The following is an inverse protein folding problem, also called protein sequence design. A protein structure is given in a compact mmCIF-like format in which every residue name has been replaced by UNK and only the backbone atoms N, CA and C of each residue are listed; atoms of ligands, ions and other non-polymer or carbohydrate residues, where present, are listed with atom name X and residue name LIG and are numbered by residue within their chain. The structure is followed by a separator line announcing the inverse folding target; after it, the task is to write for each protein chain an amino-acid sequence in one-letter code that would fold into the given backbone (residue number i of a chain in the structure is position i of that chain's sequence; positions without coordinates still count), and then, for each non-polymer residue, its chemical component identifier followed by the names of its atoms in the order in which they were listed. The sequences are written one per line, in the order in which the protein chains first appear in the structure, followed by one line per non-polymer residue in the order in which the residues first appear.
data_IF_773827960560
#
_entry.id   IF_773827960560
#
_cell.length_a   1.000
_cell.length_b   1.000
_cell.length_c   1.000
_cell.angle_alpha   90.00
_cell.angle_beta   90.00
_cell.angle_gamma   90.00
#
_symmetry.space_group_name_H-M   'P 1'
#
loop_
_entity.id
_entity.type
_entity.pdbx_description
1 polymer ?
#
# COMPACT_ATOMS: atom_id res chain seq x y z
N UNK A 1 7.31 -16.77 -22.98
CA UNK A 1 7.04 -15.15 -22.47
C UNK A 1 6.34 -15.43 -21.83
N UNK A 2 6.89 -14.59 -20.67
CA UNK A 2 6.26 -14.38 -19.57
C UNK A 2 5.35 -13.04 -19.70
N UNK A 3 3.73 -13.40 -18.72
CA UNK A 3 3.06 -12.15 -19.34
C UNK A 3 3.25 -10.77 -18.75
N UNK A 4 4.73 -10.74 -18.43
CA UNK A 4 5.17 -9.31 -18.01
C UNK A 4 6.21 -8.86 -18.71
N UNK A 5 6.32 -9.88 -20.18
CA UNK A 5 7.07 -9.31 -21.18
C UNK A 5 6.67 -8.11 -22.00
N UNK A 6 4.75 -7.80 -22.00
CA UNK A 6 4.01 -6.87 -23.19
C UNK A 6 4.91 -5.69 -23.12
N UNK A 7 5.83 -5.08 -23.37
CA UNK A 7 6.02 -3.54 -23.74
C UNK A 7 4.72 -2.76 -23.60
N UNK A 8 3.50 -3.47 -23.78
CA UNK A 8 2.26 -2.44 -23.77
C UNK A 8 1.70 -2.36 -22.55
N UNK A 9 1.44 -3.64 -21.73
CA UNK A 9 1.54 -3.65 -20.52
C UNK A 9 2.27 -2.73 -19.64
N UNK A 10 3.20 -2.81 -19.56
CA UNK A 10 4.23 -2.03 -18.80
C UNK A 10 3.94 -0.59 -19.54
N UNK A 11 3.67 0.09 -20.44
CA UNK A 11 3.69 1.25 -21.11
C UNK A 11 2.20 1.50 -19.99
N UNK A 12 0.80 0.56 -20.45
CA UNK A 12 -0.18 1.10 -19.82
C UNK A 12 -0.38 1.20 -18.25
N UNK A 13 0.65 0.25 -17.35
CA UNK A 13 0.48 0.74 -16.14
C UNK A 13 1.53 1.84 -15.28
N UNK A 14 2.52 2.25 -16.54
CA UNK A 14 3.46 3.83 -16.20
C UNK A 14 2.07 4.48 -16.32
N UNK A 15 1.41 4.41 -17.68
CA UNK A 15 0.30 5.98 -18.09
C UNK A 15 -0.54 5.63 -17.05
N UNK A 16 -1.27 4.56 -16.12
CA UNK A 16 -1.86 4.73 -15.11
C UNK A 16 -1.35 5.28 -13.95
N UNK A 17 -0.09 4.92 -13.19
CA UNK A 17 0.55 5.33 -12.42
C UNK A 17 0.50 7.15 -12.74
N UNK A 18 0.86 7.87 -14.35
CA UNK A 18 1.20 9.04 -14.53
C UNK A 18 0.02 9.95 -14.53
N UNK A 19 -1.05 9.21 -14.96
CA UNK A 19 -2.17 9.90 -15.12
C UNK A 19 -2.78 9.76 -13.42
N UNK A 20 -2.87 8.56 -12.23
CA UNK A 20 -3.11 8.99 -11.41
C UNK A 20 -2.06 9.98 -10.60
N UNK A 21 -0.63 10.33 -10.48
CA UNK A 21 -0.13 11.00 -10.20
C UNK A 21 -0.45 12.93 -10.41
N UNK A 22 -1.08 12.79 -12.04
CA UNK A 22 -1.33 14.29 -12.58
C UNK A 22 -2.81 14.59 -12.03
N UNK A 23 -3.23 13.97 -11.47
CA UNK A 23 -4.69 14.40 -10.95
C UNK A 23 -4.89 14.77 -9.50
N UNK A 24 -3.36 15.14 -9.25
CA UNK A 24 -3.42 15.79 -7.81
C UNK A 24 -2.83 17.79 -7.93
N UNK A 25 -4.07 17.97 -6.94
CA UNK A 25 -3.75 19.64 -6.84
C UNK A 25 -2.24 19.57 -6.39
N UNK A 26 -1.05 20.13 -6.67
CA UNK A 26 -0.09 20.98 -6.31
C UNK A 26 0.67 20.78 -5.24
N UNK A 27 -0.06 19.71 -3.86
CA UNK A 27 1.10 19.44 -2.95
C UNK A 27 1.17 17.89 -3.17
N UNK A 28 2.76 17.33 -3.21
CA UNK A 28 2.86 16.33 -3.21
C UNK A 28 2.03 15.27 -1.83
N UNK A 29 1.95 14.03 -2.24
CA UNK A 29 1.26 13.31 -1.34
C UNK A 29 1.73 12.84 -0.16
N UNK A 30 1.72 12.97 1.51
CA UNK A 30 2.94 12.39 2.00
C UNK A 30 2.26 10.96 2.74
N UNK A 31 1.25 10.61 2.51
CA UNK A 31 1.10 9.27 2.87
C UNK A 31 0.31 8.37 1.10
N UNK A 32 1.11 7.06 1.31
CA UNK A 32 0.98 6.49 0.20
C UNK A 32 0.02 4.87 0.55
N UNK A 33 -1.00 5.10 -0.27
CA UNK A 33 -1.61 3.76 0.09
C UNK A 33 -2.23 2.78 -0.95
N UNK A 34 -1.31 1.71 -0.90
CA UNK A 34 -1.10 0.71 -1.76
C UNK A 34 -2.06 -0.79 -1.45
N UNK A 35 -2.83 -1.34 -2.59
CA UNK A 35 -3.27 -2.34 -2.20
C UNK A 35 -2.77 -3.42 -4.05
N UNK A 36 -3.15 -5.07 -3.13
CA UNK A 36 -3.42 -6.16 -4.39
C UNK A 36 -4.01 -6.35 -5.02
N UNK A 37 -5.16 -5.58 -5.19
CA UNK A 37 -6.26 -5.66 -6.02
C UNK A 37 -7.54 -4.90 -5.98
N UNK A 38 -7.89 -4.78 -6.81
CA UNK A 38 -9.32 -3.49 -7.27
C UNK A 38 -10.10 -3.86 -6.22
N UNK A 39 -10.32 -4.99 -5.91
CA UNK A 39 -11.63 -5.46 -4.73
C UNK A 39 -11.04 -5.04 -3.65
N UNK A 40 -9.93 -4.73 -3.56
CA UNK A 40 -9.60 -4.78 -2.08
C UNK A 40 -9.74 -2.66 -1.55
N UNK A 41 -10.37 -1.74 -2.68
CA UNK A 41 -10.33 -0.33 -2.76
C UNK A 41 -11.70 -0.34 -1.58
N UNK A 42 -12.76 -1.01 -1.35
CA UNK A 42 -13.75 -0.60 -0.65
C UNK A 42 -13.29 -0.46 1.16
N UNK A 43 -12.33 -1.25 1.24
CA UNK A 43 -11.48 -1.16 2.40
C UNK A 43 -10.69 -0.24 2.63
N UNK A 44 -9.92 0.33 1.51
CA UNK A 44 -8.50 0.75 1.94
C UNK A 44 -9.23 2.76 1.19
N UNK A 45 -10.13 2.58 0.53
CA UNK A 45 -10.29 3.52 0.70
C UNK A 45 -10.93 4.36 1.79
N UNK A 46 -11.41 3.66 3.20
CA UNK A 46 -12.00 4.33 4.21
C UNK A 46 -10.42 4.90 5.02
N UNK A 47 -9.21 4.31 4.37
CA UNK A 47 -7.73 5.55 4.98
C UNK A 47 -7.65 6.35 4.16
N UNK A 48 -8.31 6.66 2.54
CA UNK A 48 -7.99 7.67 2.03
C UNK A 48 -8.72 8.89 2.41
N UNK A 49 -10.12 8.40 3.07
CA UNK A 49 -10.92 9.40 3.51
C UNK A 49 -10.73 9.76 4.70
N UNK A 50 -10.44 8.80 5.52
CA UNK A 50 -9.44 9.62 6.75
C UNK A 50 -8.59 9.79 7.31
N UNK A 51 -7.89 10.09 6.16
CA UNK A 51 -6.61 10.97 5.76
C UNK A 51 -6.78 12.46 5.27
N UNK A 52 -7.94 12.45 4.16
CA UNK A 52 -8.44 13.98 3.50
C UNK A 52 -9.20 14.63 4.55
N UNK A 53 -9.79 13.80 5.55
CA UNK A 53 -10.83 14.38 6.84
C UNK A 53 -9.92 14.80 7.45
N UNK A 54 -8.27 14.63 8.02
CA UNK A 54 -7.36 14.87 8.79
C UNK A 54 -6.68 16.63 7.79
N UNK A 55 -7.17 16.32 6.62
CA UNK A 55 -6.21 17.34 5.78
C UNK A 55 -5.04 16.97 5.91
N UNK A 56 -4.68 15.65 5.75
CA UNK A 56 -2.95 14.65 4.74
C UNK A 56 -3.77 14.34 3.68
N UNK A 57 -2.43 15.19 2.67
CA UNK A 57 -2.85 14.55 1.39
C UNK A 57 -2.15 13.04 1.36
N UNK A 58 -2.88 12.41 0.22
CA UNK A 58 -2.74 10.91 -0.16
C UNK A 58 -3.12 10.48 -0.94
N UNK A 59 -2.23 9.55 -2.05
CA UNK A 59 -2.21 8.84 -3.05
C UNK A 59 -3.17 7.42 -3.07
N UNK A 60 -3.82 6.56 -3.96
CA UNK A 60 -3.78 5.28 -3.87
C UNK A 60 -3.44 4.45 -5.49
N UNK A 61 -2.77 3.61 -4.85
CA UNK A 61 -2.11 2.71 -6.17
C UNK A 61 -2.59 1.45 -5.24
N UNK A 62 -3.26 0.59 -7.34
CA UNK A 62 -3.61 -0.79 -6.83
C UNK A 62 -2.24 -1.48 -7.90
N UNK A 63 -1.65 -2.46 -6.94
CA UNK A 63 -0.46 -3.47 -7.30
C UNK A 63 0.09 -4.76 -6.60
N UNK A 64 -0.01 -6.13 -7.44
CA UNK A 64 0.02 -6.75 -6.41
C UNK A 64 1.44 -7.50 -6.54
N UNK A 65 1.78 -7.77 -5.60
CA UNK A 65 3.60 -8.24 -5.04
C UNK A 65 3.03 -9.45 -5.99
N UNK A 66 2.54 -10.45 -6.52
CA UNK A 66 2.52 -11.61 -6.82
C UNK A 66 2.32 -11.65 -8.62
N UNK A 67 1.87 -10.36 -9.01
CA UNK A 67 1.41 -10.35 -10.61
C UNK A 67 2.47 -9.26 -10.67
N UNK A 68 2.90 -7.99 -9.91
CA UNK A 68 3.33 -7.08 -10.25
C UNK A 68 4.43 -6.56 -9.93
N UNK A 69 5.36 -7.49 -9.39
CA UNK A 69 6.55 -7.36 -8.06
C UNK A 69 7.47 -6.14 -8.41
N UNK A 70 7.92 -6.08 -10.06
CA UNK A 70 8.58 -5.16 -10.35
C UNK A 70 8.04 -3.48 -9.93
N UNK A 71 6.58 -3.74 -10.26
CA UNK A 71 5.68 -2.02 -9.99
C UNK A 71 5.31 -1.99 -8.30
N UNK A 72 5.80 -2.84 -7.78
CA UNK A 72 5.45 -2.66 -6.32
C UNK A 72 6.64 -2.31 -5.85
N UNK A 73 8.40 -3.04 -6.65
CA UNK A 73 9.61 -2.50 -5.81
C UNK A 73 9.59 -0.65 -6.49
N UNK A 74 9.16 -0.54 -7.51
CA UNK A 74 9.22 0.50 -7.76
C UNK A 74 8.88 1.63 -7.09
N UNK A 75 7.58 1.49 -7.51
CA UNK A 75 6.52 2.37 -6.15
C UNK A 75 7.38 2.71 -4.44
N UNK A 76 7.76 1.41 -4.20
CA UNK A 76 8.70 1.45 -2.94
C UNK A 76 9.97 2.31 -2.72
N UNK A 77 10.61 2.19 -3.84
CA UNK A 77 12.04 2.93 -3.62
C UNK A 77 11.66 4.32 -4.07
N UNK A 78 10.59 4.53 -4.80
CA UNK A 78 10.43 5.67 -5.60
C UNK A 78 9.78 6.68 -4.63
N UNK A 79 9.13 6.44 -3.49
CA UNK A 79 7.94 6.86 -2.12
C UNK A 79 8.65 7.75 -1.78
N UNK A 80 9.61 7.74 -0.98
CA UNK A 80 10.93 9.44 -0.59
C UNK A 80 10.66 9.83 -1.45
N UNK A 81 11.33 9.98 -2.44
CA UNK A 81 11.68 11.03 -3.76
C UNK A 81 10.53 11.70 -4.15
N UNK A 82 9.27 11.08 -4.14
CA UNK A 82 7.65 11.66 -4.40
C UNK A 82 7.11 12.11 -3.55
N UNK A 83 7.96 12.74 -2.01
CA UNK A 83 7.64 12.74 -0.91
C UNK A 83 6.63 12.39 0.24
N UNK A 84 6.29 10.88 -0.27
CA UNK A 84 5.79 10.70 0.39
C UNK A 84 6.47 10.54 2.43
N UNK A 85 6.21 9.92 3.18
CA UNK A 85 6.84 9.98 4.84
C UNK A 85 5.70 8.83 5.06
N UNK A 86 4.83 8.01 4.79
CA UNK A 86 4.11 6.90 5.33
C UNK A 86 3.56 5.80 3.88
N UNK A 87 4.04 4.85 4.31
CA UNK A 87 3.21 4.09 3.34
C UNK A 87 2.20 3.38 3.92
N UNK A 88 0.87 2.65 3.85
CA UNK A 88 -0.13 1.78 4.43
C UNK A 88 -0.25 0.99 2.75
N UNK A 89 -0.14 -0.31 3.50
CA UNK A 89 -0.26 -1.55 2.21
C UNK A 89 -1.48 -2.69 2.97
N UNK A 90 -2.21 -2.59 2.12
CA UNK A 90 -3.88 -3.86 1.83
C UNK A 90 -3.20 -4.56 1.36
N UNK A 91 -3.51 -5.97 2.14
CA UNK A 91 -3.46 -7.26 1.30
C UNK A 91 -4.36 -8.61 1.93
N UNK A 92 -4.41 -9.17 1.22
CA UNK A 92 -5.43 -10.43 2.15
C UNK A 92 -4.58 -11.96 1.59
N UNK A 93 -5.40 -13.03 2.12
CA UNK A 93 -4.70 -14.22 1.52
C UNK A 93 -3.27 -14.27 1.99
N UNK A 94 -2.47 -15.05 1.08
CA UNK A 94 -0.76 -14.67 1.42
C UNK A 94 -0.39 -13.49 1.19
N UNK A 95 -1.04 -12.02 2.01
CA UNK A 95 -0.51 -11.13 2.02
C UNK A 95 0.80 -10.36 1.84
N UNK A 96 1.52 -11.05 0.58
CA UNK A 96 3.08 -10.75 0.86
C UNK A 96 3.43 -8.38 0.41
N UNK A 97 2.33 -8.53 -0.19
CA UNK A 97 2.50 -7.11 -0.09
C UNK A 97 2.95 -6.02 1.04
N UNK A 98 2.79 -5.75 1.96
CA UNK A 98 3.26 -4.81 2.68
C UNK A 98 4.84 -5.59 3.18
N UNK A 99 5.14 -6.68 3.23
CA UNK A 99 6.59 -6.98 3.24
C UNK A 99 7.53 -6.55 2.41
N UNK A 100 6.98 -7.23 1.38
CA UNK A 100 7.55 -6.69 -0.15
C UNK A 100 8.02 -5.04 -0.39
N UNK A 101 6.83 -4.10 -0.24
CA UNK A 101 7.08 -2.63 -0.24
C UNK A 101 8.31 -2.65 1.40
N UNK A 102 8.16 -3.07 2.33
CA UNK A 102 8.64 -2.66 3.30
C UNK A 102 10.46 -3.01 3.05
N UNK A 103 10.46 -3.94 2.42
CA UNK A 103 12.26 -4.67 2.24
C UNK A 103 12.65 -3.77 0.64
N UNK A 104 11.65 -2.72 0.35
CA UNK A 104 12.49 -1.86 -0.98
C UNK A 104 12.11 -0.11 -0.28
N UNK A 105 11.75 -0.05 1.00
CA UNK A 105 11.96 1.39 1.52
C UNK A 105 12.46 1.66 2.64
N UNK A 106 12.89 2.93 3.45
CA UNK A 106 13.15 3.18 4.64
C UNK A 106 11.60 3.61 5.44
N UNK A 107 10.95 4.27 4.46
CA UNK A 107 9.62 4.97 5.38
C UNK A 107 9.08 3.53 6.29
N UNK A 108 8.12 4.51 7.38
CA UNK A 108 7.55 3.82 7.89
C UNK A 108 6.14 3.20 7.02
N UNK A 109 6.00 1.49 6.91
CA UNK A 109 4.70 0.95 6.27
C UNK A 109 3.83 0.32 7.45
N UNK A 110 3.01 0.30 6.73
CA UNK A 110 1.88 0.27 8.33
C UNK A 110 0.46 -1.02 7.40
N UNK A 111 0.66 -1.68 7.69
CA UNK A 111 0.20 -3.55 6.66
C UNK A 111 -1.35 -3.50 7.25
N UNK A 112 -2.15 -3.78 6.85
CA UNK A 112 -3.64 -3.72 6.58
C UNK A 112 -4.08 -4.80 6.16
N UNK A 113 -4.66 -6.28 7.48
CA UNK A 113 -4.98 -7.66 6.68
C UNK A 113 -6.29 -7.27 6.02
N UNK A 114 -6.64 -7.92 4.80
CA UNK A 114 -7.69 -7.90 4.35
C UNK A 114 -8.44 -9.46 4.11
N UNK A 115 -9.52 -8.93 4.30
CA UNK A 115 -10.51 -10.60 3.96
C UNK A 115 -11.37 -10.56 2.61
N UNK A 116 -11.35 -11.81 2.54
CA UNK A 116 -12.17 -11.81 1.46
C UNK A 116 -13.00 -13.58 1.57
N UNK A 117 -13.54 -13.90 0.49
CA UNK A 117 -14.23 -15.02 0.54
C UNK A 117 -13.53 -16.04 0.61
N UNK A 118 -12.43 -15.96 0.48
CA UNK A 118 -11.44 -17.56 0.42
C UNK A 118 -10.96 -17.25 1.90
N UNK A 119 -10.49 -16.29 2.72
CA UNK A 119 -9.61 -15.68 3.96
C UNK A 119 -10.00 -17.10 4.95
N UNK A 120 -8.75 -17.38 5.28
CA UNK A 120 -8.82 -18.36 6.28
C UNK A 120 -8.74 -18.14 7.95
N UNK A 121 -9.47 -18.53 8.72
CA UNK A 121 -10.00 -18.53 9.91
C UNK A 121 -10.20 -16.27 10.21
N UNK A 122 -11.27 -15.72 8.96
CA UNK A 122 -11.30 -14.85 10.03
C UNK A 122 -10.35 -13.74 9.23
N UNK A 123 -9.53 -14.21 7.94
CA UNK A 123 -8.12 -12.79 7.82
C UNK A 123 -6.90 -13.36 8.27
N UNK A 124 -6.56 -14.33 9.24
CA UNK A 124 -5.89 -14.79 10.15
C UNK A 124 -4.41 -15.03 9.03
N UNK A 125 -5.02 -15.62 8.13
CA UNK A 125 -4.08 -16.10 6.78
C UNK A 125 -2.97 -14.36 6.75
N UNK A 126 -3.99 -13.70 6.58
CA UNK A 126 -3.47 -12.21 5.73
C UNK A 126 -2.61 -11.72 7.23
N UNK A 127 -3.05 -11.62 8.38
CA UNK A 127 -2.28 -11.08 9.63
C UNK A 127 -1.36 -11.51 9.83
N UNK A 128 -1.18 -13.03 9.97
CA UNK A 128 0.16 -13.85 9.97
C UNK A 128 1.31 -13.53 9.03
N UNK A 129 0.76 -13.15 7.25
CA UNK A 129 1.42 -12.87 6.47
C UNK A 129 2.21 -11.63 6.74
N UNK A 130 1.47 -11.04 7.23
CA UNK A 130 2.06 -9.23 7.21
C UNK A 130 2.87 -8.98 8.74
N UNK A 131 2.25 -9.44 9.60
CA UNK A 131 2.94 -9.27 10.84
C UNK A 131 3.73 -9.63 11.01
N UNK A 132 4.68 -10.94 10.87
CA UNK A 132 5.55 -12.06 10.60
C UNK A 132 6.49 -11.60 9.99
N UNK A 133 7.81 -10.59 10.23
CA UNK A 133 8.60 -9.47 9.46
C UNK A 133 9.95 -9.51 10.06
N UNK A 134 10.74 -10.14 9.38
CA UNK A 134 12.16 -10.51 9.63
C UNK A 134 12.67 -9.17 10.39
N UNK A 135 13.70 -9.35 11.65
CA UNK A 135 14.52 -8.19 12.11
C UNK A 135 14.91 -7.27 11.42
N UNK A 136 15.12 -5.79 11.69
CA UNK A 136 15.08 -4.47 10.48
C UNK A 136 14.35 -4.67 8.96
N UNK A 137 13.29 -5.13 9.21
CA UNK A 137 12.29 -5.22 7.96
C UNK A 137 10.62 -4.65 8.94
N UNK A 138 10.21 -4.07 9.78
CA UNK A 138 9.35 -3.76 9.97
C UNK A 138 8.02 -2.99 9.33
N UNK A 139 6.93 -3.66 9.59
CA UNK A 139 5.70 -3.53 9.45
C UNK A 139 4.60 -3.28 10.48
N UNK A 140 4.12 -1.94 10.84
CA UNK A 140 3.29 -1.61 12.12
C UNK A 140 1.93 -2.58 11.33
N UNK A 141 1.61 -3.64 11.66
CA UNK A 141 -0.22 -4.21 11.33
C UNK A 141 -0.78 -4.09 12.38
N UNK A 142 -1.83 -3.16 11.47
CA UNK A 142 -2.96 -3.26 12.30
C UNK A 142 -4.41 -4.03 12.29
N UNK A 143 -5.46 -3.86 12.62
CA UNK A 143 -6.25 -4.92 12.39
C UNK A 143 -7.35 -5.11 11.58
N UNK A 144 -7.78 -6.57 11.69
CA UNK A 144 -8.13 -7.16 10.42
C UNK A 144 -9.33 -5.95 9.44
N UNK A 145 -9.13 -5.49 8.32
CA UNK A 145 -10.14 -4.37 7.69
C UNK A 145 -10.00 -3.26 8.22
N UNK A 146 -9.24 -3.12 9.10
CA UNK A 146 -9.21 -1.56 10.02
C UNK A 146 -8.21 -0.39 8.98
N UNK A 147 -8.50 -0.65 8.38
CA UNK A 147 -7.70 0.54 6.95
C UNK A 147 -7.62 2.14 7.75
N UNK A 148 -8.97 2.01 8.64
CA UNK A 148 -9.21 3.58 8.96
C UNK A 148 -7.89 3.63 9.70
N UNK A 149 -7.90 2.85 10.79
CA UNK A 149 -6.58 2.45 12.32
C UNK A 149 -5.51 2.82 11.56
N UNK A 150 -5.04 2.51 10.55
CA UNK A 150 -3.63 2.48 9.82
C UNK A 150 -3.57 3.90 9.13
N UNK A 151 -4.58 4.63 9.06
CA UNK A 151 -4.80 6.25 8.54
C UNK A 151 -4.62 6.63 9.72
N UNK A 152 -5.11 6.70 11.02
CA UNK A 152 -4.87 7.17 12.30
C UNK A 152 -3.71 7.28 12.88
N UNK A 153 -2.97 5.43 12.61
CA UNK A 153 -1.48 5.85 12.92
C UNK A 153 -0.59 6.25 11.88
N UNK A 154 -1.05 6.65 10.79
CA UNK A 154 -0.02 7.41 9.54
C UNK A 154 -0.02 8.72 10.18
N UNK A 155 -1.25 9.12 10.56
CA UNK A 155 -1.11 10.72 10.92
C UNK A 155 -0.84 10.89 12.26
N UNK A 156 -0.36 9.85 13.08
CA UNK A 156 0.18 10.12 14.78
C UNK A 156 1.97 10.15 14.59
N UNK A 157 2.52 9.43 13.36
CA UNK A 157 3.59 9.03 12.68
C UNK A 157 3.64 10.51 12.44
N UNK A 158 3.32 11.67 10.94
CA UNK A 158 3.71 12.70 10.51
C UNK A 158 3.83 13.84 12.25
N UNK A 159 2.86 13.71 12.94
CA UNK A 159 3.25 14.74 14.14
C UNK A 159 4.21 14.37 14.61
N UNK A 160 4.86 13.49 14.63
CA UNK A 160 6.12 13.20 15.34
C UNK A 160 7.50 13.06 14.55
N UNK A 161 7.34 13.56 13.52
CA UNK A 161 8.77 13.53 12.14
C UNK A 161 8.77 14.75 11.98
#
# INVERSE_FOLDING_TARGET
MSPGDDPRAVAEAAAEVEAALSSFSGESPLVGIIMGSQSDLPVMEKAANELTERGISNEITVASAHRNPDVVAEYAKTARGRGLKVIIAGAGLAAALPGVVAAHTDLPVIGVPLTSSMSVAGGLDALLSIVQMPPGVPVATVGVDNARNAAALAARILDIA
#
